data_IF_917392182072
#
_entry.id   IF_917392182072
#
_cell.length_a   1.000
_cell.length_b   1.000
_cell.length_c   1.000
_cell.angle_alpha   90.00
_cell.angle_beta   90.00
_cell.angle_gamma   90.00
#
_symmetry.space_group_name_H-M   'P 1'
#
loop_
_entity.id
_entity.type
_entity.pdbx_description
1 polymer ?
#
# COMPACT_ATOMS: atom_id res chain seq x y z
N UNK A 1 9.59 21.79 21.87
CA UNK A 1 9.66 21.57 20.65
C UNK A 1 9.43 20.41 19.44
N UNK A 2 10.82 19.68 20.50
CA UNK A 2 10.73 18.27 20.04
C UNK A 2 9.98 16.92 20.15
N UNK A 3 8.92 17.20 20.93
CA UNK A 3 8.04 16.27 21.81
C UNK A 3 6.54 16.57 20.19
N UNK A 4 6.46 17.82 19.85
CA UNK A 4 5.58 18.35 19.15
C UNK A 4 5.59 18.07 17.58
N UNK A 5 6.99 18.13 17.37
CA UNK A 5 7.23 17.30 16.07
C UNK A 5 6.73 16.06 15.79
N UNK A 6 6.40 14.92 16.56
CA UNK A 6 6.35 13.96 16.82
C UNK A 6 5.38 13.57 16.78
N UNK A 7 3.99 14.89 17.37
CA UNK A 7 2.74 14.53 17.98
C UNK A 7 2.25 15.33 17.02
N UNK A 8 2.14 16.02 16.30
CA UNK A 8 1.47 17.22 15.31
C UNK A 8 2.29 17.17 13.99
N UNK A 9 1.07 17.42 12.76
CA UNK A 9 1.21 17.64 11.98
C UNK A 9 2.31 19.23 11.22
N UNK A 10 1.85 19.99 11.99
CA UNK A 10 2.39 21.00 11.71
C UNK A 10 3.78 21.52 10.77
N UNK A 11 3.25 22.52 9.61
CA UNK A 11 4.41 22.35 9.21
C UNK A 11 6.11 23.14 10.52
N UNK A 12 7.43 22.04 9.92
CA UNK A 12 8.25 23.10 11.17
C UNK A 12 9.07 24.62 10.93
N UNK A 13 8.32 24.91 9.68
CA UNK A 13 8.32 26.55 10.25
C UNK A 13 7.46 26.66 10.92
N UNK A 14 6.15 26.40 11.00
CA UNK A 14 5.01 27.10 11.51
C UNK A 14 5.13 26.96 13.46
N UNK A 15 5.80 25.76 14.08
CA UNK A 15 6.63 24.91 15.06
C UNK A 15 7.62 25.83 15.67
N UNK A 16 8.31 26.26 14.54
CA UNK A 16 9.72 27.21 15.12
C UNK A 16 9.17 28.69 15.32
N UNK A 17 8.06 29.20 13.95
CA UNK A 17 7.70 30.46 14.33
C UNK A 17 6.75 30.74 16.02
N UNK A 18 6.15 29.49 15.76
CA UNK A 18 4.82 29.88 17.27
C UNK A 18 6.52 30.12 18.80
N UNK A 19 7.55 28.72 18.53
CA UNK A 19 8.07 28.51 19.64
C UNK A 19 9.03 30.04 19.85
N UNK A 20 9.58 30.30 18.32
CA UNK A 20 10.15 31.99 18.83
C UNK A 20 9.42 33.47 19.21
N UNK A 21 8.18 33.01 19.03
CA UNK A 21 7.37 33.96 19.60
C UNK A 21 7.61 33.97 21.25
N UNK A 22 7.63 32.93 21.77
CA UNK A 22 7.05 32.96 23.07
C UNK A 22 8.85 33.18 23.66
N UNK A 23 9.95 33.25 22.49
CA UNK A 23 10.95 33.50 23.51
C UNK A 23 11.55 34.82 23.84
N UNK A 24 12.40 35.09 24.80
CA UNK A 24 13.02 36.51 24.96
C UNK A 24 14.10 36.64 23.62
N UNK A 25 14.16 38.43 23.69
CA UNK A 25 15.01 38.99 23.10
C UNK A 25 16.46 38.68 23.30
N UNK A 26 16.84 38.52 24.91
CA UNK A 26 18.32 37.39 24.96
C UNK A 26 18.73 36.39 24.98
N UNK A 27 17.17 35.69 24.73
CA UNK A 27 17.07 33.97 24.48
C UNK A 27 17.97 33.86 22.84
N UNK A 28 16.98 34.71 21.66
CA UNK A 28 17.16 34.95 20.45
C UNK A 28 18.62 34.93 20.16
N UNK A 29 19.79 35.53 20.87
CA UNK A 29 20.72 36.06 20.96
C UNK A 29 21.62 34.31 20.68
N UNK A 30 21.33 33.70 21.99
CA UNK A 30 22.05 32.29 21.88
C UNK A 30 21.41 31.37 21.13
N UNK A 31 20.54 31.56 20.49
CA UNK A 31 19.63 30.47 19.58
C UNK A 31 20.51 30.04 18.41
N UNK A 32 20.99 28.85 18.19
CA UNK A 32 20.94 28.54 16.68
C UNK A 32 20.40 29.27 15.31
N UNK A 33 20.72 29.41 14.63
CA UNK A 33 20.19 29.76 13.46
C UNK A 33 18.70 29.24 13.11
N UNK A 34 17.41 29.73 12.59
CA UNK A 34 16.22 29.46 12.14
C UNK A 34 16.67 27.95 11.36
N UNK A 35 17.43 28.20 10.38
CA UNK A 35 17.41 27.15 9.30
C UNK A 35 17.73 25.45 10.20
N UNK A 36 18.99 26.02 11.17
CA UNK A 36 19.54 24.68 11.54
C UNK A 36 18.40 24.10 12.47
N UNK A 37 17.52 25.12 13.31
CA UNK A 37 16.52 24.08 13.66
C UNK A 37 15.76 23.36 13.01
N UNK A 38 15.22 24.31 12.12
CA UNK A 38 14.39 23.73 10.92
C UNK A 38 15.03 22.51 10.39
N UNK A 39 15.91 22.24 9.97
CA UNK A 39 16.90 20.81 9.16
C UNK A 39 16.88 19.77 10.23
N UNK A 40 17.25 20.55 11.67
CA UNK A 40 17.14 19.16 13.15
C UNK A 40 15.43 18.98 12.80
N UNK A 41 14.26 20.19 12.81
CA UNK A 41 12.91 19.03 13.08
C UNK A 41 12.56 18.14 11.44
N UNK A 42 12.95 18.89 10.76
CA UNK A 42 12.87 17.57 9.44
C UNK A 42 13.58 16.75 9.33
N UNK A 43 14.98 16.14 10.25
CA UNK A 43 15.55 15.07 9.92
C UNK A 43 15.01 14.27 10.96
N UNK A 44 14.40 14.81 12.62
CA UNK A 44 13.55 13.90 13.72
C UNK A 44 12.19 13.27 12.87
N UNK A 45 11.70 14.09 12.00
CA UNK A 45 10.71 13.81 11.50
C UNK A 45 10.93 12.72 9.81
N UNK A 46 12.06 12.47 9.46
CA UNK A 46 12.59 11.97 8.23
C UNK A 46 13.33 10.29 9.20
N UNK A 47 13.15 10.63 10.23
CA UNK A 47 14.02 9.46 10.87
C UNK A 47 13.34 8.78 11.24
N UNK A 48 11.81 9.34 12.23
CA UNK A 48 10.28 8.69 12.81
C UNK A 48 9.54 8.29 11.56
N UNK A 49 9.65 9.02 10.75
CA UNK A 49 9.01 8.20 9.42
C UNK A 49 9.73 7.73 8.22
N UNK A 50 10.91 7.25 8.78
CA UNK A 50 11.83 6.43 7.68
C UNK A 50 10.85 4.84 7.66
N UNK A 51 11.36 4.25 7.16
CA UNK A 51 10.88 2.76 6.92
C UNK A 51 12.00 2.19 7.10
N UNK A 52 11.83 0.85 8.46
CA UNK A 52 12.57 0.08 9.22
C UNK A 52 13.92 -0.25 8.13
N UNK A 53 15.57 -0.16 8.56
CA UNK A 53 15.76 -0.93 8.12
C UNK A 53 15.69 -2.29 7.14
N UNK A 54 16.18 -2.79 5.80
CA UNK A 54 15.97 -3.52 4.91
C UNK A 54 16.51 -5.02 5.77
N UNK A 55 15.48 -5.98 6.04
CA UNK A 55 16.56 -7.08 6.56
C UNK A 55 17.35 -8.27 5.72
N UNK A 56 18.08 -8.25 6.90
CA UNK A 56 19.45 -9.26 5.82
C UNK A 56 18.94 -10.33 5.32
N UNK A 57 17.88 -11.28 6.59
CA UNK A 57 17.36 -12.65 6.74
C UNK A 57 15.84 -12.28 6.66
N UNK A 58 15.15 -13.50 6.56
CA UNK A 58 14.24 -13.93 7.02
C UNK A 58 13.55 -13.47 8.32
N UNK A 59 14.56 -14.28 9.09
CA UNK A 59 14.83 -14.44 10.34
C UNK A 59 14.78 -12.92 11.49
N UNK A 60 15.19 -12.11 10.55
CA UNK A 60 15.35 -10.90 11.04
C UNK A 60 14.11 -9.88 10.58
N UNK A 61 12.60 -10.25 9.91
CA UNK A 61 11.87 -9.40 9.72
C UNK A 61 10.98 -9.40 10.45
N UNK A 62 10.99 -8.21 11.56
CA UNK A 62 10.47 -7.37 13.03
C UNK A 62 9.13 -6.27 12.07
N UNK A 63 8.20 -7.18 12.00
CA UNK A 63 6.84 -5.93 11.70
C UNK A 63 6.29 -5.25 12.00
N UNK A 64 6.58 -3.71 12.34
CA UNK A 64 6.15 -2.88 13.34
C UNK A 64 5.09 -3.08 13.26
N UNK A 65 4.24 -2.63 14.77
CA UNK A 65 2.50 -2.28 14.63
C UNK A 65 1.90 -1.40 13.76
N UNK A 66 2.38 -0.68 13.40
CA UNK A 66 2.11 0.31 12.42
C UNK A 66 2.17 -0.02 10.89
N UNK A 67 2.81 -0.92 10.60
CA UNK A 67 2.94 -1.46 9.44
C UNK A 67 1.67 -2.64 9.50
N UNK A 68 1.29 -3.28 9.89
CA UNK A 68 0.31 -3.82 10.39
C UNK A 68 -1.59 -3.82 10.38
N UNK A 69 -1.49 -2.19 10.24
CA UNK A 69 -2.64 -1.88 10.15
C UNK A 69 -3.06 -0.85 8.81
N UNK A 70 -4.09 -0.79 8.35
CA UNK A 70 -4.07 0.30 7.09
C UNK A 70 -4.28 1.49 7.76
N UNK A 71 -4.23 2.59 6.82
CA UNK A 71 -4.37 3.89 6.86
C UNK A 71 -5.49 4.21 7.71
N UNK A 72 -6.75 3.56 7.83
CA UNK A 72 -7.90 3.94 8.38
C UNK A 72 -7.87 3.09 9.73
N UNK A 73 -7.04 2.98 10.23
CA UNK A 73 -6.40 1.71 11.53
C UNK A 73 -6.87 0.66 11.66
N UNK A 74 -7.66 -0.27 10.57
CA UNK A 74 -7.93 -1.26 10.53
C UNK A 74 -7.24 -2.10 10.19
N UNK A 75 -6.86 -3.68 11.18
CA UNK A 75 -5.68 -4.73 11.14
C UNK A 75 -6.23 -5.35 9.69
N UNK A 76 -4.81 -5.26 8.79
CA UNK A 76 -4.74 -6.15 7.59
C UNK A 76 -3.40 -7.22 7.39
N UNK A 77 -2.29 -7.18 8.22
CA UNK A 77 -1.59 -8.60 9.22
C UNK A 77 -2.56 -9.38 9.87
N UNK A 78 -3.10 -10.13 9.36
CA UNK A 78 -4.02 -11.03 9.99
C UNK A 78 -3.10 -12.10 11.01
N UNK A 79 -2.05 -12.93 10.19
CA UNK A 79 -1.25 -14.14 11.05
C UNK A 79 0.29 -13.50 10.74
N UNK A 80 1.12 -13.99 11.70
CA UNK A 80 2.40 -14.34 11.60
C UNK A 80 2.40 -15.56 11.57
N UNK A 81 2.71 -16.28 10.85
CA UNK A 81 3.35 -18.31 10.84
C UNK A 81 4.03 -18.17 10.70
N UNK A 82 5.09 -18.88 11.51
CA UNK A 82 6.68 -18.69 11.77
C UNK A 82 7.10 -20.41 12.02
N UNK A 83 6.87 -21.23 10.92
CA UNK A 83 7.26 -22.06 10.79
C UNK A 83 9.14 -22.14 10.97
N UNK A 84 9.95 -23.80 10.94
CA UNK A 84 11.19 -23.04 11.57
C UNK A 84 11.92 -22.73 10.57
N UNK A 85 11.68 -23.13 8.95
CA UNK A 85 12.16 -22.61 7.79
C UNK A 85 11.74 -21.15 7.14
N UNK A 86 10.97 -21.18 7.09
CA UNK A 86 9.84 -20.15 6.28
C UNK A 86 8.65 -19.68 7.10
N UNK A 87 9.11 -18.53 7.31
CA UNK A 87 7.71 -16.73 7.73
C UNK A 87 6.63 -17.04 6.84
N UNK A 88 5.65 -17.26 6.89
CA UNK A 88 4.43 -17.35 6.28
C UNK A 88 3.91 -15.85 6.54
N UNK A 89 3.30 -14.80 5.87
CA UNK A 89 2.38 -13.83 6.12
C UNK A 89 1.38 -13.78 5.77
N UNK A 90 0.34 -13.37 6.22
CA UNK A 90 -0.89 -13.71 5.91
C UNK A 90 -1.71 -12.27 5.94
N UNK A 91 -2.07 -11.64 4.80
CA UNK A 91 -2.70 -10.28 4.69
C UNK A 91 -3.89 -10.55 4.43
N UNK A 92 -5.00 -9.73 5.18
CA UNK A 92 -6.30 -9.95 4.74
C UNK A 92 -6.80 -8.54 5.54
N UNK A 93 -8.43 -8.17 5.43
CA UNK A 93 -9.56 -7.98 6.48
C UNK A 93 -10.35 -8.64 7.15
N UNK A 94 -10.61 -8.38 8.37
CA UNK A 94 -11.93 -8.89 8.77
C UNK A 94 -12.66 -8.50 7.66
N UNK A 95 -13.05 -7.58 7.08
CA UNK A 95 -14.50 -7.63 6.19
C UNK A 95 -14.56 -8.18 5.52
N UNK A 96 -12.89 -8.71 4.61
CA UNK A 96 -12.86 -9.32 3.69
C UNK A 96 -13.11 -10.84 3.99
N UNK A 97 -12.75 -11.73 5.17
CA UNK A 97 -12.72 -12.34 6.03
C UNK A 97 -14.36 -13.44 5.86
N UNK A 98 -15.06 -11.79 6.54
CA UNK A 98 -16.26 -11.83 6.76
C UNK A 98 -17.39 -12.09 5.23
N UNK A 99 -16.47 -11.62 4.18
CA UNK A 99 -17.02 -11.18 2.82
C UNK A 99 -17.17 -12.99 1.96
N UNK A 100 -15.32 -13.34 2.79
CA UNK A 100 -15.35 -15.00 2.33
C UNK A 100 -16.06 -15.61 2.78
N UNK A 101 -16.82 -15.79 4.19
CA UNK A 101 -17.38 -16.17 4.67
C UNK A 101 -18.71 -16.54 4.41
N UNK A 102 -19.41 -15.37 4.06
CA UNK A 102 -20.68 -15.68 3.74
C UNK A 102 -21.35 -14.73 2.35
N UNK A 103 -19.59 -15.86 1.68
CA UNK A 103 -19.94 -15.88 -0.14
C UNK A 103 -20.25 -17.33 -0.02
N UNK A 104 -21.41 -18.11 -1.24
CA UNK A 104 -21.55 -19.24 -1.15
C UNK A 104 -20.88 -19.77 -2.17
N UNK A 105 -19.61 -19.18 -3.31
CA UNK A 105 -19.13 -19.84 -4.33
C UNK A 105 -17.59 -19.05 -4.19
N UNK A 106 -16.82 -20.00 -4.19
CA UNK A 106 -15.13 -19.38 -4.13
C UNK A 106 -15.06 -19.84 -5.55
N UNK A 107 -14.43 -18.44 -6.07
CA UNK A 107 -13.62 -18.84 -7.65
C UNK A 107 -12.22 -18.99 -7.32
N UNK A 108 -11.64 -20.44 -7.32
CA UNK A 108 -10.36 -20.29 -7.19
C UNK A 108 -10.02 -21.69 -7.96
N UNK A 109 -10.17 -21.43 -8.92
CA UNK A 109 -10.09 -22.43 -10.10
C UNK A 109 -8.47 -23.28 -10.52
N UNK A 110 -8.03 -24.54 -10.34
CA UNK A 110 -6.76 -24.49 -10.22
C UNK A 110 -6.50 -24.63 -11.50
N UNK A 111 -7.13 -25.11 -12.65
CA UNK A 111 -6.70 -24.57 -13.96
C UNK A 111 -5.97 -23.63 -14.32
N UNK A 112 -6.77 -22.05 -14.00
CA UNK A 112 -6.04 -20.93 -13.79
C UNK A 112 -4.42 -20.62 -13.40
N UNK A 113 -4.50 -21.66 -12.06
CA UNK A 113 -3.34 -21.56 -11.20
C UNK A 113 -1.95 -22.25 -12.23
N UNK A 114 -2.61 -23.49 -13.02
CA UNK A 114 -1.42 -24.15 -13.43
C UNK A 114 -1.09 -23.57 -14.76
N UNK A 115 -2.23 -22.91 -15.49
CA UNK A 115 -1.47 -22.63 -16.72
C UNK A 115 -0.75 -21.02 -16.66
N UNK A 116 -1.59 -20.26 -15.23
CA UNK A 116 -0.53 -19.30 -14.87
C UNK A 116 0.72 -18.74 -15.05
N UNK A 117 1.42 -20.22 -14.09
CA UNK A 117 2.44 -20.88 -14.08
C UNK A 117 2.82 -21.24 -15.35
N UNK A 118 2.60 -22.24 -16.10
CA UNK A 118 3.09 -22.90 -17.34
C UNK A 118 3.30 -22.10 -18.43
N UNK A 119 2.31 -21.31 -18.93
CA UNK A 119 1.90 -20.30 -19.79
C UNK A 119 2.31 -18.80 -19.93
N UNK A 120 3.38 -18.34 -20.16
CA UNK A 120 4.50 -16.84 -19.92
C UNK A 120 3.16 -16.12 -20.47
N UNK A 121 2.65 -16.18 -21.69
CA UNK A 121 1.72 -15.24 -22.77
C UNK A 121 0.39 -14.88 -21.36
N UNK A 122 -0.34 -16.15 -21.18
CA UNK A 122 -1.40 -16.16 -20.44
C UNK A 122 -0.98 -15.26 -19.10
N UNK A 123 -0.18 -15.59 -18.48
CA UNK A 123 0.76 -14.54 -17.09
C UNK A 123 0.97 -13.37 -17.37
N UNK A 124 1.26 -12.86 -18.67
CA UNK A 124 1.47 -11.40 -19.22
C UNK A 124 0.27 -10.93 -18.72
N UNK A 125 -1.05 -11.31 -19.97
CA UNK A 125 -1.88 -10.94 -20.26
C UNK A 125 -3.01 -11.02 -18.85
N UNK A 126 -2.34 -11.61 -17.80
CA UNK A 126 -3.63 -11.41 -16.05
C UNK A 126 -3.04 -10.47 -15.56
N UNK A 127 -2.10 -10.11 -15.46
CA UNK A 127 -0.77 -9.27 -15.05
C UNK A 127 -1.07 -7.88 -15.43
N UNK A 128 -1.84 -7.86 -17.18
CA UNK A 128 -1.76 -6.31 -17.74
C UNK A 128 -3.31 -6.11 -16.77
N UNK A 129 -4.18 -6.62 -16.42
CA UNK A 129 -5.09 -6.43 -15.51
C UNK A 129 -5.02 -5.15 -14.30
N UNK A 130 -3.74 -6.02 -13.98
CA UNK A 130 -3.59 -5.50 -12.67
C UNK A 130 -2.79 -4.10 -12.96
N UNK A 131 -2.16 -4.37 -13.91
CA UNK A 131 -1.80 -3.02 -15.00
C UNK A 131 -2.62 -1.53 -14.98
N UNK A 132 -4.16 -1.86 -15.16
CA UNK A 132 -5.00 -0.37 -15.03
C UNK A 132 -5.20 0.33 -13.73
N UNK A 133 -4.76 -0.59 -13.03
CA UNK A 133 -4.77 0.17 -11.82
C UNK A 133 -3.82 1.28 -11.56
N UNK A 134 -2.70 1.57 -12.66
CA UNK A 134 -2.08 2.54 -12.91
C UNK A 134 -2.11 3.57 -14.15
N UNK A 135 -3.37 3.77 -14.48
CA UNK A 135 -4.27 4.22 -15.50
C UNK A 135 -4.81 5.25 -15.04
N UNK A 136 -4.68 6.34 -15.43
CA UNK A 136 -5.68 7.09 -14.94
C UNK A 136 -6.90 7.25 -15.15
N UNK A 137 -7.85 7.69 -14.03
CA UNK A 137 -9.61 7.22 -14.60
C UNK A 137 -10.09 7.63 -15.57
N UNK A 138 -9.71 8.43 -16.24
CA UNK A 138 -10.51 9.16 -17.38
C UNK A 138 -9.85 8.26 -18.68
N UNK A 139 -8.69 7.76 -18.97
CA UNK A 139 -8.26 6.55 -19.66
C UNK A 139 -8.49 5.20 -19.60
N UNK A 140 -8.67 4.74 -18.53
CA UNK A 140 -9.25 3.42 -18.53
C UNK A 140 -9.91 2.65 -18.72
N UNK A 141 -11.22 2.62 -19.43
CA UNK A 141 -11.68 2.59 -20.15
C UNK A 141 -11.18 2.67 -21.71
N UNK A 142 -11.14 3.51 -22.07
CA UNK A 142 -10.03 3.07 -23.62
C UNK A 142 -9.12 2.35 -23.73
N UNK A 143 -8.50 1.83 -22.55
CA UNK A 143 -7.18 1.15 -22.75
C UNK A 143 -7.61 -0.23 -21.97
N UNK A 144 -8.59 -0.26 -21.54
CA UNK A 144 -9.47 -1.25 -21.43
C UNK A 144 -9.77 -2.15 -22.80
N UNK A 145 -10.84 -1.45 -23.30
CA UNK A 145 -11.36 -1.87 -24.78
C UNK A 145 -9.93 -2.21 -25.82
N UNK A 146 -9.46 -0.88 -25.77
CA UNK A 146 -8.32 -1.15 -26.99
C UNK A 146 -6.98 -2.56 -26.45
N UNK A 147 -7.04 -3.10 -25.09
CA UNK A 147 -6.45 -4.33 -24.65
C UNK A 147 -7.28 -5.88 -24.74
N UNK A 148 -8.71 -5.19 -25.22
CA UNK A 148 -9.55 -6.49 -25.21
C UNK A 148 -9.26 -7.12 -26.69
N UNK A 149 -8.21 -7.85 -26.48
CA UNK A 149 -7.18 -8.37 -27.69
C UNK A 149 -7.90 -9.56 -28.41
N UNK A 150 -7.68 -10.36 -29.08
CA UNK A 150 -8.27 -11.85 -29.97
C UNK A 150 -7.80 -12.70 -28.66
N UNK A 151 -6.65 -12.50 -27.82
CA UNK A 151 -6.33 -13.67 -26.67
C UNK A 151 -7.44 -13.71 -25.68
N UNK A 152 -7.95 -13.02 -25.26
CA UNK A 152 -9.29 -12.85 -24.39
C UNK A 152 -10.44 -13.47 -24.74
N UNK A 153 -10.71 -13.48 -26.08
CA UNK A 153 -11.95 -14.25 -26.89
C UNK A 153 -11.29 -15.71 -27.18
N UNK A 154 -10.03 -15.67 -27.45
CA UNK A 154 -9.81 -17.69 -27.55
C UNK A 154 -9.53 -18.00 -25.98
N UNK A 155 -9.42 -17.45 -25.24
CA UNK A 155 -9.07 -18.04 -23.91
C UNK A 155 -10.43 -17.36 -22.64
N UNK A 156 -11.80 -17.53 -23.36
CA UNK A 156 -12.80 -16.85 -22.87
C UNK A 156 -13.55 -17.71 -21.58
N UNK A 157 -13.31 -18.69 -22.04
CA UNK A 157 -13.63 -19.82 -21.04
C UNK A 157 -12.96 -20.26 -19.51
N UNK A 158 -11.81 -19.76 -20.08
CA UNK A 158 -10.63 -19.36 -18.49
C UNK A 158 -11.15 -17.99 -17.65
N UNK A 159 -11.15 -17.10 -18.96
CA UNK A 159 -10.64 -15.33 -18.38
C UNK A 159 -12.02 -14.76 -18.34
N UNK A 160 -13.31 -15.07 -18.91
CA UNK A 160 -14.58 -14.41 -18.46
C UNK A 160 -15.03 -14.23 -16.84
N UNK A 161 -14.85 -15.21 -16.42
CA UNK A 161 -15.24 -14.97 -14.56
C UNK A 161 -14.62 -13.82 -14.14
N UNK A 162 -12.84 -14.10 -14.58
CA UNK A 162 -12.35 -12.79 -13.87
C UNK A 162 -11.82 -10.94 -14.77
N UNK A 163 -12.49 -11.35 -15.65
CA UNK A 163 -12.76 -10.35 -17.10
C UNK A 163 -14.07 -9.80 -16.30
N UNK A 164 -15.17 -10.34 -16.25
CA UNK A 164 -16.77 -9.65 -15.85
C UNK A 164 -16.18 -9.48 -14.04
N UNK A 165 -15.54 -9.96 -13.49
CA UNK A 165 -15.52 -9.85 -12.00
C UNK A 165 -14.42 -7.93 -12.34
N UNK A 166 -13.83 -8.24 -13.24
CA UNK A 166 -13.29 -6.72 -13.35
C UNK A 166 -13.72 -5.50 -13.99
N UNK A 167 -14.73 -6.37 -14.65
CA UNK A 167 -15.62 -5.05 -15.25
C UNK A 167 -16.39 -4.53 -13.98
N UNK A 168 -17.24 -5.25 -13.33
CA UNK A 168 -18.19 -5.19 -12.62
C UNK A 168 -17.62 -4.27 -11.61
N UNK A 169 -16.49 -4.77 -11.12
CA UNK A 169 -15.85 -4.03 -10.16
C UNK A 169 -15.34 -2.72 -9.78
N UNK A 170 -14.38 -2.66 -11.12
CA UNK A 170 -13.48 -1.54 -11.19
C UNK A 170 -13.89 -0.40 -12.24
N UNK A 171 -14.76 -1.33 -13.56
CA UNK A 171 -14.98 -0.39 -14.81
C UNK A 171 -16.11 0.52 -14.73
N UNK A 172 -17.37 -0.28 -14.15
CA UNK A 172 -18.67 -0.08 -13.98
C UNK A 172 -18.90 0.98 -12.75
N UNK A 173 -18.21 0.43 -11.48
CA UNK A 173 -17.89 1.23 -10.39
C UNK A 173 -17.16 2.83 -10.57
N UNK A 174 -16.97 2.91 -11.79
CA UNK A 174 -15.82 4.43 -11.98
C UNK A 174 -16.94 5.24 -12.83
N UNK A 175 -18.11 4.74 -13.05
CA UNK A 175 -18.82 5.82 -13.54
C UNK A 175 -19.75 6.57 -12.35
#
# INVERSE_FOLDING_TARGET
>A
MKIRVLSSQDIPHQIVSEASTLCSQAVHGALPPVSYIKRTLCRIRQINSSAPSNPLTLTDITIPNNYSQTIDGRHFLINDIEPVENQILVFATEKNLDLLTKSDHWFLESHMKEKYKTDSEFSLQVRYLSALAFVPENDVIDVFETYESTYYTDNEEVLEPLISYFEDTWIRSSK
#
